data_IF_814197387245
#
_entry.id   IF_814197387245
#
_cell.length_a   1.000
_cell.length_b   1.000
_cell.length_c   1.000
_cell.angle_alpha   90.00
_cell.angle_beta   90.00
_cell.angle_gamma   90.00
#
_symmetry.space_group_name_H-M   'P 1'
#
loop_
_entity.id
_entity.type
_entity.pdbx_description
1 polymer ?
#
# COMPACT_ATOMS: atom_id res chain seq x y z
N UNK A 1 27.81 2.89 -42.40
CA UNK A 1 29.17 3.16 -41.06
C UNK A 1 27.79 3.15 -40.07
N UNK A 2 26.49 2.55 -39.42
CA UNK A 2 25.66 2.64 -38.79
C UNK A 2 25.98 2.55 -36.79
N UNK A 3 25.94 3.88 -36.16
CA UNK A 3 26.56 4.06 -34.96
C UNK A 3 25.18 3.57 -34.25
N UNK A 4 25.12 1.91 -33.66
CA UNK A 4 24.48 1.37 -32.57
C UNK A 4 24.93 2.22 -31.46
N UNK A 5 24.31 3.46 -31.37
CA UNK A 5 23.75 3.46 -29.81
C UNK A 5 23.55 3.03 -29.05
N UNK A 6 23.93 2.11 -28.26
CA UNK A 6 23.48 1.14 -27.07
C UNK A 6 23.20 1.88 -25.84
N UNK A 7 21.86 2.36 -25.57
CA UNK A 7 21.10 2.63 -24.45
C UNK A 7 21.45 1.57 -23.39
N UNK A 8 21.93 1.66 -22.65
CA UNK A 8 22.17 0.75 -21.70
C UNK A 8 20.92 1.15 -20.53
N UNK A 9 19.66 0.82 -20.11
CA UNK A 9 19.11 1.21 -19.54
C UNK A 9 19.85 0.58 -18.25
N UNK A 10 20.25 1.33 -17.61
CA UNK A 10 20.57 0.46 -15.76
C UNK A 10 19.28 0.90 -15.61
N UNK A 11 18.74 -0.06 -15.18
CA UNK A 11 17.65 -0.26 -14.01
C UNK A 11 18.78 -0.35 -12.72
N UNK A 12 17.74 1.37 -12.63
CA UNK A 12 18.25 1.74 -11.05
C UNK A 12 17.12 1.36 -9.84
N UNK A 13 17.66 -0.16 -9.51
CA UNK A 13 16.94 -0.78 -8.71
C UNK A 13 17.19 0.59 -7.11
N UNK A 14 15.77 0.51 -6.96
CA UNK A 14 15.60 1.53 -6.28
C UNK A 14 15.87 0.65 -4.88
N UNK A 15 16.32 1.15 -3.87
CA UNK A 15 16.76 0.81 -2.44
C UNK A 15 15.68 1.07 -1.84
N UNK A 16 15.53 0.07 -0.58
CA UNK A 16 14.46 -0.22 0.05
C UNK A 16 14.48 1.34 1.37
N UNK A 17 15.51 2.53 1.36
CA UNK A 17 15.70 3.29 2.04
C UNK A 17 15.22 4.31 1.22
N UNK A 18 15.35 4.52 -0.18
CA UNK A 18 14.85 5.46 -1.18
C UNK A 18 13.15 5.20 -1.62
N UNK A 19 12.99 3.94 -1.12
CA UNK A 19 11.47 3.74 -1.54
C UNK A 19 10.99 4.40 -0.21
N UNK A 20 11.43 3.86 1.06
CA UNK A 20 10.95 4.91 2.08
C UNK A 20 10.81 5.94 2.28
N UNK A 21 11.84 6.42 2.07
CA UNK A 21 12.03 8.13 1.80
C UNK A 21 11.59 8.95 0.69
N UNK A 22 11.12 8.61 -0.34
CA UNK A 22 10.07 8.57 -1.62
C UNK A 22 8.58 8.85 -0.97
N UNK A 23 8.21 7.70 -0.16
CA UNK A 23 7.00 7.53 -0.08
C UNK A 23 6.35 8.56 1.19
N UNK A 24 7.06 9.08 2.14
CA UNK A 24 7.05 9.43 3.23
C UNK A 24 7.48 11.17 2.47
N UNK A 25 7.90 11.38 1.64
CA UNK A 25 8.41 12.78 1.27
C UNK A 25 6.80 12.95 0.26
N UNK A 26 6.52 11.67 -0.56
CA UNK A 26 5.30 12.15 -1.43
C UNK A 26 4.06 12.18 -0.40
N UNK A 27 3.60 11.60 0.82
CA UNK A 27 3.07 11.51 1.55
C UNK A 27 3.01 13.25 2.61
N UNK A 28 3.97 13.93 2.92
CA UNK A 28 3.86 14.98 3.23
C UNK A 28 3.24 15.84 2.49
N UNK A 29 3.88 15.96 0.68
CA UNK A 29 3.30 16.79 -0.16
C UNK A 29 1.82 16.63 -0.06
N UNK A 30 1.32 15.24 0.39
CA UNK A 30 -0.29 15.38 0.03
C UNK A 30 -0.72 15.74 1.62
N UNK A 31 -0.24 16.37 2.44
CA UNK A 31 -0.27 17.26 3.53
C UNK A 31 -0.61 16.06 5.00
N UNK A 32 0.01 14.66 4.90
CA UNK A 32 0.53 14.11 5.98
C UNK A 32 1.58 14.45 6.89
N UNK A 33 1.05 14.41 8.23
CA UNK A 33 1.99 14.89 9.12
C UNK A 33 2.82 13.28 9.58
N UNK A 34 4.33 13.20 9.06
CA UNK A 34 4.78 12.16 9.55
C UNK A 34 5.59 12.34 10.91
N UNK A 35 5.00 10.74 11.12
CA UNK A 35 5.13 10.35 12.49
C UNK A 35 5.96 9.23 12.68
N UNK A 36 6.80 8.60 13.63
CA UNK A 36 7.66 8.03 13.88
C UNK A 36 6.89 6.66 14.35
N UNK A 37 8.11 5.60 13.77
CA UNK A 37 7.46 4.30 13.79
C UNK A 37 7.78 3.58 15.53
N UNK A 38 6.27 3.48 15.21
CA UNK A 38 6.35 2.53 17.21
C UNK A 38 7.21 1.74 17.24
N UNK A 39 7.15 1.23 18.64
CA UNK A 39 8.11 -0.14 19.12
C UNK A 39 7.47 -1.27 19.03
N UNK A 40 8.19 -1.85 18.04
CA UNK A 40 8.10 -3.38 18.24
C UNK A 40 7.07 -4.25 19.31
N UNK A 41 7.88 -4.07 20.67
CA UNK A 41 7.08 -4.31 21.63
C UNK A 41 5.81 -3.31 21.96
N UNK A 42 4.38 -3.82 22.10
CA UNK A 42 3.40 -2.81 21.76
C UNK A 42 3.42 -2.47 23.83
N UNK A 43 3.35 -1.34 24.01
CA UNK A 43 3.07 -0.92 25.65
C UNK A 43 1.80 -1.09 25.94
N UNK A 44 0.80 -1.09 25.23
CA UNK A 44 -0.96 -0.97 25.70
C UNK A 44 -1.53 -2.63 24.73
N UNK A 45 -1.49 -3.62 24.17
CA UNK A 45 -1.75 -4.09 23.55
C UNK A 45 -1.29 -5.69 24.23
N UNK A 46 -2.10 -6.49 25.30
CA UNK A 46 -1.93 -7.85 25.89
C UNK A 46 -1.90 -8.67 24.81
N UNK A 47 -2.72 -8.48 24.02
CA UNK A 47 -3.10 -9.49 22.84
C UNK A 47 -2.14 -10.04 21.97
N UNK A 48 -1.16 -9.39 21.71
CA UNK A 48 0.13 -9.68 20.80
C UNK A 48 1.32 -9.30 21.35
N UNK A 49 2.48 -10.48 20.93
CA UNK A 49 3.68 -9.82 21.61
C UNK A 49 4.50 -8.64 20.95
N UNK A 50 4.53 -8.75 19.32
CA UNK A 50 5.06 -7.66 18.56
C UNK A 50 4.13 -6.78 18.09
N UNK A 51 4.20 -5.33 17.66
CA UNK A 51 3.77 -5.15 16.70
C UNK A 51 3.99 -5.74 15.49
N UNK A 52 2.72 -6.46 14.74
CA UNK A 52 2.72 -7.06 13.65
C UNK A 52 2.03 -6.08 12.02
N UNK A 53 1.37 -5.17 12.38
CA UNK A 53 1.17 -4.28 11.11
C UNK A 53 1.43 -2.98 11.49
N UNK A 54 0.98 -1.78 10.76
CA UNK A 54 1.11 -0.62 10.93
C UNK A 54 0.07 0.26 11.42
N UNK A 55 -0.98 -0.80 11.00
CA UNK A 55 -2.74 -0.48 11.85
C UNK A 55 -2.16 -0.35 13.07
N UNK A 56 -1.58 -0.97 13.99
CA UNK A 56 -1.51 -1.57 15.01
C UNK A 56 -1.86 -0.63 16.16
N UNK A 57 -0.49 0.52 15.95
CA UNK A 57 -0.14 1.25 17.19
C UNK A 57 -1.54 2.19 17.21
N UNK A 58 -2.08 2.35 16.05
CA UNK A 58 -2.95 3.49 15.80
C UNK A 58 -4.61 2.88 15.78
N UNK A 59 -4.63 1.79 16.15
CA UNK A 59 -6.19 1.50 16.56
C UNK A 59 -7.35 2.48 17.27
N UNK A 60 -6.45 3.24 18.84
CA UNK A 60 -7.64 3.79 18.99
C UNK A 60 -8.16 4.99 18.39
N UNK A 61 -7.18 5.87 17.70
CA UNK A 61 -7.17 6.80 16.41
C UNK A 61 -7.99 6.52 15.50
N UNK A 62 -8.22 5.44 14.99
CA UNK A 62 -9.61 4.75 13.87
C UNK A 62 -10.47 4.33 14.86
N UNK A 63 -10.47 4.09 16.08
CA UNK A 63 -11.72 4.10 16.83
C UNK A 63 -12.23 5.43 16.99
N UNK A 64 -11.94 6.27 16.62
CA UNK A 64 -12.36 7.60 17.05
C UNK A 64 -11.68 8.42 18.24
N UNK A 65 -10.59 8.04 18.61
CA UNK A 65 -9.72 8.93 19.89
C UNK A 65 -9.06 10.20 18.90
N UNK A 66 -8.63 11.18 18.85
CA UNK A 66 -7.99 12.28 18.58
C UNK A 66 -6.23 12.26 18.18
N UNK A 67 -5.69 12.12 17.49
CA UNK A 67 -4.18 12.05 17.25
C UNK A 67 -3.89 13.33 17.20
N UNK A 68 -2.61 13.40 18.24
CA UNK A 68 -2.47 15.08 18.55
C UNK A 68 -1.90 15.56 17.34
N UNK A 69 -0.98 14.61 15.85
CA UNK A 69 -0.93 15.02 14.94
C UNK A 69 -1.36 15.48 14.19
N UNK A 70 -2.67 15.34 14.15
CA UNK A 70 -3.76 15.16 13.04
C UNK A 70 -4.48 14.39 12.65
N UNK A 71 -5.24 14.84 11.51
CA UNK A 71 -5.82 13.95 11.05
C UNK A 71 -5.30 13.08 9.37
N UNK A 72 -4.19 13.38 9.22
CA UNK A 72 -3.50 12.93 8.15
C UNK A 72 -2.12 12.21 8.72
N UNK A 73 -1.92 11.15 8.52
CA UNK A 73 -0.42 10.62 9.01
C UNK A 73 -0.02 9.66 8.53
N UNK A 74 1.32 9.55 8.23
CA UNK A 74 2.02 8.61 7.32
C UNK A 74 3.20 8.15 7.87
N UNK A 75 3.72 6.77 8.12
CA UNK A 75 4.91 6.44 8.65
C UNK A 75 5.63 5.51 7.95
N UNK A 76 6.57 4.79 8.45
CA UNK A 76 7.01 3.78 8.23
C UNK A 76 7.69 2.72 9.25
N UNK A 77 6.07 2.21 9.59
CA UNK A 77 6.09 1.26 11.09
C UNK A 77 6.91 -0.10 10.55
N UNK A 78 7.82 -0.46 11.65
CA UNK A 78 8.57 -1.53 11.78
C UNK A 78 7.92 -2.62 12.62
N UNK A 79 7.53 -3.88 11.47
CA UNK A 79 6.84 -4.97 12.33
C UNK A 79 7.77 -6.23 12.51
N UNK A 80 6.85 -7.05 13.08
CA UNK A 80 7.76 -8.33 12.93
C UNK A 80 6.51 -9.46 13.29
N UNK A 81 5.88 -10.70 12.23
CA UNK A 81 5.10 -11.50 12.23
C UNK A 81 6.33 -13.17 12.72
N UNK A 82 6.26 -13.49 13.98
CA UNK A 82 6.62 -14.80 14.39
C UNK A 82 6.25 -15.91 13.80
N UNK A 83 4.88 -15.96 13.48
CA UNK A 83 4.16 -16.87 12.90
C UNK A 83 4.38 -17.35 11.48
N UNK A 84 4.79 -16.02 10.42
CA UNK A 84 5.44 -16.61 9.42
C UNK A 84 6.68 -17.17 9.17
N UNK A 85 7.40 -17.62 9.94
CA UNK A 85 8.58 -18.15 10.19
C UNK A 85 9.29 -19.31 9.34
N UNK A 86 7.75 -20.54 9.19
CA UNK A 86 7.84 -21.63 8.86
C UNK A 86 7.58 -21.34 7.52
N UNK A 87 7.31 -20.29 6.78
CA UNK A 87 7.33 -19.84 5.41
C UNK A 87 8.01 -19.56 4.53
N UNK A 88 9.25 -18.89 5.86
CA UNK A 88 10.66 -18.40 5.64
C UNK A 88 11.51 -18.95 4.48
N UNK A 89 12.18 -18.67 3.16
CA UNK A 89 12.72 -19.40 2.33
C UNK A 89 12.58 -19.28 0.97
N UNK A 90 11.06 -18.68 1.09
CA UNK A 90 10.51 -18.62 -0.38
C UNK A 90 10.84 -16.77 -0.68
N UNK A 91 10.20 -16.44 -1.92
CA UNK A 91 11.09 -15.24 -2.06
C UNK A 91 10.08 -14.05 -1.60
N UNK A 92 8.73 -14.63 -0.83
CA UNK A 92 7.63 -13.77 -0.25
C UNK A 92 7.65 -13.60 1.10
N UNK A 93 7.47 -14.07 1.93
CA UNK A 93 7.92 -14.24 3.18
C UNK A 93 9.15 -13.70 4.05
N UNK A 94 8.55 -13.14 5.15
CA UNK A 94 9.50 -12.59 5.93
C UNK A 94 8.86 -12.69 7.09
N UNK A 95 9.64 -12.38 8.20
CA UNK A 95 9.33 -12.08 9.88
C UNK A 95 9.55 -11.56 10.26
N UNK A 96 10.64 -10.18 9.37
CA UNK A 96 10.90 -8.71 9.95
C UNK A 96 10.59 -8.13 8.95
N UNK A 97 10.19 -6.87 8.56
CA UNK A 97 9.82 -5.93 7.02
C UNK A 97 9.56 -4.35 7.83
N UNK A 98 9.14 -3.35 7.28
CA UNK A 98 8.36 -2.02 7.53
C UNK A 98 7.68 -2.40 6.07
N UNK A 99 6.54 -1.22 6.90
CA UNK A 99 5.07 -1.05 6.50
C UNK A 99 5.12 0.26 6.38
N UNK A 100 4.60 0.32 4.44
CA UNK A 100 4.92 2.09 4.71
C UNK A 100 3.06 2.27 4.47
N UNK A 101 2.93 3.15 5.72
CA UNK A 101 1.40 3.37 6.17
C UNK A 101 0.80 4.78 5.69
N UNK A 102 0.15 5.15 5.29
CA UNK A 102 -0.94 6.53 5.43
C UNK A 102 -2.48 6.21 5.93
N UNK A 103 -2.51 7.09 7.05
CA UNK A 103 -3.63 6.54 7.26
C UNK A 103 -4.65 8.35 7.33
N UNK A 104 -6.21 8.14 6.90
CA UNK A 104 -6.98 9.31 6.92
C UNK A 104 -8.09 8.82 8.60
N UNK A 105 -7.89 9.87 9.29
CA UNK A 105 -8.50 9.99 10.92
C UNK A 105 -10.00 10.70 10.55
N UNK A 106 -10.93 10.64 9.36
CA UNK A 106 -11.93 10.40 8.99
C UNK A 106 -11.97 12.11 8.19
N UNK A 107 -10.94 11.97 7.39
CA UNK A 107 -10.63 12.75 6.49
C UNK A 107 -10.44 12.85 4.95
N UNK A 108 -9.75 12.01 4.31
CA UNK A 108 -9.82 11.42 3.34
C UNK A 108 -10.55 9.84 2.89
N UNK A 109 -11.03 9.48 1.57
CA UNK A 109 -11.27 8.27 2.01
C UNK A 109 -10.89 7.34 0.14
N UNK A 110 -11.35 6.72 -0.69
CA UNK A 110 -10.85 5.69 -1.54
C UNK A 110 -10.67 6.57 -2.45
N UNK A 111 -11.07 7.42 -2.91
CA UNK A 111 -10.73 8.58 -4.80
C UNK A 111 -9.25 8.95 -4.46
N UNK A 112 -9.38 9.53 -3.31
CA UNK A 112 -7.76 10.40 -2.85
C UNK A 112 -7.08 9.21 -2.64
N UNK A 113 -7.01 8.19 -1.97
CA UNK A 113 -6.09 6.80 -1.88
C UNK A 113 -5.64 5.91 -3.05
N UNK A 114 -6.55 5.84 -3.63
CA UNK A 114 -6.32 4.98 -5.12
C UNK A 114 -5.74 5.74 -6.04
N UNK A 115 -6.14 6.82 -6.14
CA UNK A 115 -4.62 7.81 -7.35
C UNK A 115 -3.63 8.24 -6.43
N UNK A 116 -3.47 8.56 -4.92
CA UNK A 116 -2.39 8.66 -4.58
C UNK A 116 -1.70 7.55 -4.41
N UNK A 117 -1.68 6.08 -4.31
CA UNK A 117 -1.44 4.60 -4.56
C UNK A 117 -0.62 4.82 -6.25
N UNK A 118 -1.82 4.89 -6.57
CA UNK A 118 -1.46 4.89 -8.34
C UNK A 118 -0.28 5.45 -8.80
N UNK A 119 -0.56 6.89 -8.40
CA UNK A 119 0.78 8.09 -8.78
C UNK A 119 2.24 7.46 -8.15
N UNK A 120 2.31 7.30 -6.92
CA UNK A 120 3.25 6.80 -5.81
C UNK A 120 4.17 5.73 -6.46
N UNK A 121 3.36 4.78 -6.90
CA UNK A 121 3.58 3.32 -7.44
C UNK A 121 4.47 4.16 -9.10
N UNK A 122 3.38 4.62 -10.06
CA UNK A 122 4.02 4.87 -11.47
C UNK A 122 5.04 6.24 -11.38
N UNK A 123 4.74 7.09 -10.64
CA UNK A 123 5.65 7.90 -10.76
C UNK A 123 7.22 8.21 -10.12
N UNK A 124 6.62 8.12 -8.70
CA UNK A 124 7.93 7.90 -7.46
C UNK A 124 8.88 6.44 -7.80
N UNK A 125 8.22 5.31 -7.63
CA UNK A 125 8.96 3.94 -7.94
C UNK A 125 9.06 4.14 -9.48
N UNK A 126 8.27 4.42 -10.60
CA UNK A 126 8.34 3.91 -11.91
C UNK A 126 8.05 2.69 -12.34
N UNK A 127 7.14 2.18 -11.99
CA UNK A 127 6.47 0.94 -12.41
C UNK A 127 5.44 1.19 -13.53
N UNK A 128 5.90 0.29 -14.33
CA UNK A 128 4.69 0.15 -15.45
C UNK A 128 3.52 -0.03 -14.99
N UNK A 129 2.48 0.69 -15.24
CA UNK A 129 1.04 0.94 -15.12
C UNK A 129 0.58 -0.66 -15.40
N UNK A 130 1.10 -1.30 -16.86
CA UNK A 130 0.52 -2.23 -17.34
C UNK A 130 0.85 -3.56 -16.48
N UNK A 131 1.98 -3.54 -15.13
CA UNK A 131 1.75 -4.94 -14.79
C UNK A 131 1.31 -4.37 -13.66
N UNK A 132 0.64 -3.31 -13.09
CA UNK A 132 -0.41 -3.68 -12.05
C UNK A 132 -1.49 -4.04 -12.14
N UNK A 133 -1.40 -5.30 -11.07
CA UNK A 133 -2.94 -5.78 -10.90
C UNK A 133 -3.52 -5.47 -9.96
N UNK A 134 -4.94 -5.23 -9.72
CA UNK A 134 -5.65 -4.69 -8.43
C UNK A 134 -6.50 -5.33 -8.87
N UNK A 135 -7.20 -5.56 -7.27
CA UNK A 135 -8.19 -6.68 -6.60
C UNK A 135 -9.60 -5.21 -6.29
N UNK A 136 -10.47 -5.81 -6.64
CA UNK A 136 -12.03 -5.01 -5.61
C UNK A 136 -12.41 -6.00 -4.75
N UNK A 137 -13.66 -5.80 -3.88
CA UNK A 137 -14.53 -6.23 -2.93
C UNK A 137 -15.79 -7.02 -3.79
N UNK A 138 -16.04 -8.03 -4.03
CA UNK A 138 -17.21 -8.67 -4.95
C UNK A 138 -18.58 -8.46 -3.68
N UNK A 139 -18.25 -8.10 -2.76
CA UNK A 139 -19.62 -7.93 -2.03
C UNK A 139 -19.28 -9.45 -0.88
N UNK A 140 -20.55 -9.71 -0.18
CA UNK A 140 -21.02 -10.91 0.04
C UNK A 140 -22.14 -10.91 0.70
N UNK A 141 -22.85 -11.51 -0.09
CA UNK A 141 -24.46 -11.91 -0.48
C UNK A 141 -24.83 -12.44 1.02
N UNK A 142 -23.99 -13.39 1.73
CA UNK A 142 -24.50 -13.59 3.39
C UNK A 142 -24.38 -12.42 4.26
N UNK A 143 -23.64 -12.09 4.41
CA UNK A 143 -23.60 -10.75 5.10
C UNK A 143 -23.81 -9.42 4.31
N UNK A 144 -24.74 -9.67 3.19
CA UNK A 144 -25.60 -8.37 2.90
C UNK A 144 -24.78 -7.15 2.71
N UNK A 145 -23.34 -7.41 2.06
CA UNK A 145 -22.26 -6.37 1.86
C UNK A 145 -22.14 -6.71 0.48
N UNK A 146 -22.87 -4.86 -0.25
CA UNK A 146 -22.94 -4.78 -1.45
C UNK A 146 -20.94 -4.96 -1.78
N UNK A 147 -21.14 -5.30 -3.71
CA UNK A 147 -19.81 -5.57 -4.15
C UNK A 147 -19.37 -3.68 -4.38
N UNK A 148 -18.08 -3.74 -4.34
CA UNK A 148 -16.93 -2.23 -4.30
C UNK A 148 -16.92 -1.93 -5.59
N UNK A 149 -18.09 -1.29 -6.34
CA UNK A 149 -18.04 -0.71 -7.86
C UNK A 149 -17.38 0.72 -8.04
N UNK A 150 -17.28 1.20 -7.05
CA UNK A 150 -16.71 2.39 -6.85
C UNK A 150 -14.98 2.53 -7.16
N UNK A 151 -14.37 1.35 -6.58
CA UNK A 151 -13.21 0.71 -6.53
C UNK A 151 -12.76 0.44 -8.10
N UNK A 152 -13.75 0.08 -8.66
CA UNK A 152 -13.39 -0.93 -10.26
C UNK A 152 -13.37 0.24 -11.01
N UNK A 153 -14.20 0.99 -10.98
CA UNK A 153 -14.48 2.30 -11.97
C UNK A 153 -13.46 3.30 -11.46
N UNK A 154 -12.63 3.38 -10.34
CA UNK A 154 -11.72 4.31 -10.67
C UNK A 154 -10.41 4.21 -10.78
N UNK A 155 -10.12 2.45 -10.72
CA UNK A 155 -9.00 1.71 -11.55
C UNK A 155 -9.25 1.74 -12.70
N UNK A 156 -10.02 1.40 -13.80
CA UNK A 156 -10.35 1.53 -14.76
C UNK A 156 -9.95 3.14 -15.24
N UNK A 157 -10.53 4.32 -14.49
CA UNK A 157 -10.57 5.66 -14.85
C UNK A 157 -8.66 5.77 -14.98
N UNK A 158 -7.87 5.23 -13.89
CA UNK A 158 -6.65 5.59 -14.05
C UNK A 158 -5.63 5.04 -14.87
N UNK A 159 -6.11 3.82 -14.96
CA UNK A 159 -5.66 3.16 -16.39
C UNK A 159 -5.75 3.42 -17.51
N UNK A 160 -6.87 4.02 -17.93
CA UNK A 160 -7.51 4.60 -19.24
C UNK A 160 -6.82 5.94 -19.80
N UNK A 161 -6.56 6.38 -18.71
CA UNK A 161 -5.64 7.80 -18.58
C UNK A 161 -4.28 7.70 -19.03
N UNK A 162 -3.59 6.41 -18.61
CA UNK A 162 -2.30 6.23 -19.05
C UNK A 162 -2.11 5.23 -19.85
N UNK A 163 -3.05 4.80 -20.89
CA UNK A 163 -3.68 4.26 -21.78
C UNK A 163 -2.98 2.80 -21.85
N UNK A 164 -3.44 2.48 -20.70
CA UNK A 164 -3.51 0.70 -20.23
C UNK A 164 -4.16 0.18 -20.88
N UNK A 165 -4.19 -0.66 -21.55
CA UNK A 165 -5.59 -2.10 -22.08
C UNK A 165 -6.02 -2.71 -20.97
N UNK A 166 -6.57 -2.67 -20.32
CA UNK A 166 -7.19 -3.43 -19.00
C UNK A 166 -8.52 -4.45 -19.33
N UNK A 167 -8.67 -5.60 -18.40
CA UNK A 167 -9.31 -6.35 -18.46
C UNK A 167 -9.97 -6.19 -17.10
N UNK A 168 -11.54 -6.56 -16.79
CA UNK A 168 -11.99 -6.98 -15.51
C UNK A 168 -12.72 -8.01 -15.43
N UNK A 169 -12.21 -9.36 -14.45
CA UNK A 169 -12.20 -10.80 -14.27
C UNK A 169 -13.34 -10.85 -12.70
N UNK A 170 -14.37 -11.55 -12.69
CA UNK A 170 -14.81 -11.27 -11.38
C UNK A 170 -13.87 -12.87 -10.95
N UNK A 171 -13.29 -12.85 -9.97
CA UNK A 171 -12.31 -13.39 -9.09
C UNK A 171 -13.74 -14.56 -8.46
N UNK A 172 -13.54 -15.90 -8.89
CA UNK A 172 -14.62 -17.02 -8.34
C UNK A 172 -14.57 -18.45 -9.29
N UNK A 173 -14.27 -17.77 -10.49
CA UNK A 173 -14.12 -19.04 -11.50
C UNK A 173 -12.60 -19.78 -11.43
N UNK A 174 -12.77 -21.13 -11.07
CA UNK A 174 -11.82 -21.85 -10.76
C UNK A 174 -10.41 -21.89 -11.69
N UNK A 175 -10.81 -21.23 -12.80
CA UNK A 175 -10.27 -21.32 -14.28
C UNK A 175 -9.20 -20.13 -14.70
N UNK A 176 -8.93 -19.33 -13.49
CA UNK A 176 -7.92 -17.95 -13.75
C UNK A 176 -6.71 -18.22 -12.90
N UNK A 177 -6.78 -19.04 -12.50
CA UNK A 177 -5.21 -18.97 -11.66
C UNK A 177 -3.64 -19.56 -12.20
#
# INVERSE_FOLDING_TARGET
>A
MAVYTLLRYTLHTMSGNEIRSRFLAFMEKKGHTIIPSSALIPENDPTTLFTGSGMQPLVPYLMGETHPAGTRLADSQKCFRAEDIEEVGDNRHTTFFEMLGNWSLGDYFKNEQIEWLFRFLTEEVGLSPAKIYVTAFLGDEKAGVPKDVEVSALWQTLFNERGVSHGVADMGSEAEG
#
